data_IF_881694852619
#
_entry.id   IF_881694852619
#
_cell.length_a   1.000
_cell.length_b   1.000
_cell.length_c   1.000
_cell.angle_alpha   90.00
_cell.angle_beta   90.00
_cell.angle_gamma   90.00
#
_symmetry.space_group_name_H-M   'P 1'
#
loop_
_entity.id
_entity.type
_entity.pdbx_description
1 polymer ?
#
# COMPACT_ATOMS: atom_id res chain seq x y z
N UNK A 1 4.96 0.97 20.50
CA UNK A 1 3.62 0.43 20.71
C UNK A 1 2.33 0.40 19.81
N UNK A 2 2.24 -1.04 19.79
CA UNK A 2 1.59 -1.15 18.85
C UNK A 2 0.16 -1.17 19.21
N UNK A 3 -0.36 -0.12 18.41
CA UNK A 3 -1.91 0.01 19.03
C UNK A 3 -2.88 -1.15 17.79
N UNK A 4 -3.14 -1.72 19.00
CA UNK A 4 -4.68 -2.29 17.93
C UNK A 4 -5.44 -1.69 18.26
N UNK A 5 -6.71 -1.50 16.83
CA UNK A 5 -7.49 -0.44 16.49
C UNK A 5 -8.35 -0.42 17.55
N UNK A 6 -8.34 1.22 17.82
CA UNK A 6 -9.50 1.77 19.50
C UNK A 6 -10.68 0.49 19.53
N UNK A 7 -11.63 0.16 18.36
CA UNK A 7 -12.51 -0.01 18.31
C UNK A 7 -12.61 -1.48 18.96
N UNK A 8 -11.50 -2.57 18.66
CA UNK A 8 -11.63 -3.59 19.11
C UNK A 8 -11.46 -3.70 21.18
N UNK A 9 -11.12 -2.43 21.11
CA UNK A 9 -10.74 -2.89 22.50
C UNK A 9 -11.93 -2.18 23.44
N UNK A 10 -13.26 -1.78 23.37
CA UNK A 10 -14.39 -1.67 24.12
C UNK A 10 -15.29 -2.65 23.72
N UNK A 11 -15.25 -3.65 23.11
CA UNK A 11 -16.60 -4.88 22.80
C UNK A 11 -16.66 -5.94 23.62
N UNK A 12 -17.43 -6.43 23.74
CA UNK A 12 -17.85 -7.99 24.31
C UNK A 12 -16.72 -8.80 23.75
N UNK A 13 -15.49 -9.69 24.26
CA UNK A 13 -15.23 -10.50 23.48
C UNK A 13 -15.27 -11.29 22.67
N UNK A 14 -16.57 -11.58 22.50
CA UNK A 14 -17.80 -12.35 21.49
C UNK A 14 -17.66 -11.55 19.95
N UNK A 15 -18.22 -10.52 20.40
CA UNK A 15 -18.24 -9.60 18.91
C UNK A 15 -17.13 -8.98 18.37
N UNK A 16 -15.72 -8.89 19.65
CA UNK A 16 -14.54 -8.93 18.99
C UNK A 16 -14.20 -9.88 17.38
N UNK A 17 -14.16 -11.04 17.90
CA UNK A 17 -14.13 -12.28 17.59
C UNK A 17 -14.81 -12.12 16.12
N UNK A 18 -16.58 -12.38 15.75
CA UNK A 18 -17.21 -11.73 15.15
C UNK A 18 -16.44 -10.99 13.77
N UNK A 19 -15.69 -9.58 14.28
CA UNK A 19 -15.72 -8.36 13.81
C UNK A 19 -14.42 -8.55 13.12
N UNK A 20 -13.78 -9.68 13.76
CA UNK A 20 -11.98 -9.96 13.25
C UNK A 20 -12.61 -11.45 12.32
N UNK A 21 -13.53 -12.10 12.21
CA UNK A 21 -13.68 -13.27 11.21
C UNK A 21 -14.02 -12.21 10.03
N UNK A 22 -15.22 -11.19 10.61
CA UNK A 22 -15.97 -10.62 9.31
C UNK A 22 -14.86 -9.99 8.48
N UNK A 23 -13.72 -8.76 9.04
CA UNK A 23 -12.22 -8.71 8.00
C UNK A 23 -11.41 -9.42 7.51
N UNK A 24 -11.39 -10.66 8.24
CA UNK A 24 -10.58 -11.55 7.66
C UNK A 24 -11.09 -12.18 6.36
N UNK A 25 -12.86 -12.05 6.05
CA UNK A 25 -13.45 -12.23 5.36
C UNK A 25 -13.19 -11.47 4.17
N UNK A 26 -13.57 -9.90 4.69
CA UNK A 26 -12.90 -8.70 3.75
C UNK A 26 -11.90 -8.89 2.83
N UNK A 27 -10.78 -9.56 3.59
CA UNK A 27 -9.23 -9.57 3.10
C UNK A 27 -9.40 -10.45 2.29
N UNK A 28 -9.86 -11.80 2.53
CA UNK A 28 -9.96 -12.64 1.41
C UNK A 28 -10.63 -12.21 0.08
N UNK A 29 -11.53 -11.34 0.19
CA UNK A 29 -12.11 -10.79 -0.71
C UNK A 29 -11.32 -10.39 -2.01
N UNK A 30 -10.48 -9.33 -0.91
CA UNK A 30 -9.49 -7.85 -1.74
C UNK A 30 -8.28 -9.19 -2.22
N UNK A 31 -7.75 -10.38 -1.61
CA UNK A 31 -6.81 -10.92 -1.85
C UNK A 31 -7.82 -11.94 -3.06
N UNK A 32 -8.90 -12.03 -3.47
CA UNK A 32 -9.15 -12.89 -4.88
C UNK A 32 -9.45 -11.95 -5.89
N UNK A 33 -9.38 -10.53 -5.90
CA UNK A 33 -9.59 -9.77 -6.78
C UNK A 33 -8.03 -9.36 -7.32
N UNK A 34 -6.71 -9.55 -6.55
CA UNK A 34 -5.63 -9.32 -7.19
C UNK A 34 -4.86 -10.35 -8.40
N UNK A 35 -5.07 -9.51 -9.21
CA UNK A 35 -3.86 -10.37 -11.00
C UNK A 35 -2.98 -10.68 -10.58
N UNK A 36 -3.76 -12.24 -11.28
CA UNK A 36 -2.77 -13.83 -10.84
C UNK A 36 -1.88 -13.60 -11.67
N UNK A 37 -0.51 -14.00 -11.60
CA UNK A 37 0.48 -14.39 -11.85
C UNK A 37 0.10 -16.33 -13.04
N UNK A 38 0.86 -16.57 -13.74
CA UNK A 38 0.72 -17.56 -14.68
C UNK A 38 1.34 -19.02 -13.61
N UNK A 39 -0.09 -19.11 -12.97
CA UNK A 39 0.11 -20.06 -11.42
C UNK A 39 -1.42 -20.37 -10.60
N UNK A 40 -1.65 -19.32 -11.12
CA UNK A 40 -3.53 -18.80 -10.12
C UNK A 40 -3.72 -19.33 -9.44
N UNK A 41 -2.65 -19.53 -8.23
CA UNK A 41 -2.51 -19.25 -6.87
C UNK A 41 -2.83 -18.26 -6.18
N UNK A 42 -4.22 -18.53 -5.26
CA UNK A 42 -5.25 -17.51 -4.09
C UNK A 42 -4.77 -17.79 -2.66
N UNK A 43 -4.25 -16.13 -2.22
CA UNK A 43 -4.16 -16.10 -1.08
C UNK A 43 -5.59 -16.29 -0.26
N UNK A 44 -5.61 -17.00 0.95
CA UNK A 44 -6.98 -17.68 1.79
C UNK A 44 -5.99 -17.34 3.21
N UNK A 45 -6.81 -16.60 4.33
CA UNK A 45 -6.98 -16.41 5.49
C UNK A 45 -7.77 -17.41 6.52
N UNK A 46 -7.61 -17.81 7.19
CA UNK A 46 -8.45 -18.02 8.44
C UNK A 46 -8.51 -18.46 10.23
N UNK A 47 -9.18 -17.65 10.51
CA UNK A 47 -9.08 -17.61 11.99
C UNK A 47 -8.89 -19.22 12.43
N UNK A 48 -7.42 -19.57 13.25
CA UNK A 48 -7.11 -20.62 14.06
C UNK A 48 -7.07 -20.86 15.76
N UNK A 49 -7.85 -21.51 16.47
CA UNK A 49 -7.60 -21.74 18.06
C UNK A 49 -6.91 -22.45 18.12
N UNK A 50 -5.61 -22.16 19.56
CA UNK A 50 -5.02 -22.73 20.23
C UNK A 50 -6.29 -23.50 20.94
N UNK A 51 -5.41 -24.93 21.21
CA UNK A 51 -6.09 -26.00 21.80
C UNK A 51 -6.77 -25.51 23.39
N UNK A 52 -5.96 -24.94 23.85
CA UNK A 52 -6.66 -24.24 24.99
C UNK A 52 -7.01 -23.00 25.08
N UNK A 53 -7.62 -22.21 23.95
CA UNK A 53 -8.64 -21.64 23.59
C UNK A 53 -9.60 -21.51 24.01
N UNK A 54 -10.26 -22.71 24.00
CA UNK A 54 -12.07 -22.95 24.04
C UNK A 54 -12.02 -22.97 25.83
N UNK A 55 -11.02 -23.22 26.67
CA UNK A 55 -10.92 -23.38 28.49
C UNK A 55 -11.33 -21.49 28.57
N UNK A 56 -10.03 -21.00 27.84
CA UNK A 56 -10.10 -19.68 28.46
C UNK A 56 -10.84 -19.06 27.95
N UNK A 57 -11.69 -19.15 26.58
CA UNK A 57 -12.77 -18.54 26.60
C UNK A 57 -13.94 -18.75 27.26
N UNK A 58 -14.20 -19.80 27.94
CA UNK A 58 -15.14 -19.83 29.26
C UNK A 58 -15.08 -19.51 30.26
N UNK A 59 -13.78 -19.09 30.71
CA UNK A 59 -13.04 -18.57 31.92
C UNK A 59 -13.66 -16.89 31.65
N UNK A 60 -13.07 -16.44 30.42
CA UNK A 60 -13.23 -15.10 30.35
C UNK A 60 -14.56 -14.65 30.08
N UNK A 61 -15.73 -15.57 29.29
CA UNK A 61 -17.31 -15.80 29.06
C UNK A 61 -17.54 -15.23 30.88
N UNK A 62 -17.23 -15.92 31.94
CA UNK A 62 -17.86 -16.10 33.38
C UNK A 62 -17.23 -15.10 34.21
N UNK A 63 -16.37 -14.29 33.70
CA UNK A 63 -15.66 -13.39 34.40
C UNK A 63 -16.10 -12.11 33.83
N UNK A 64 -17.41 -11.31 32.89
CA UNK A 64 -17.45 -10.42 32.62
C UNK A 64 -16.67 -9.24 32.57
N UNK A 65 -15.36 -9.13 32.46
CA UNK A 65 -14.35 -8.41 32.58
C UNK A 65 -13.69 -7.84 30.88
N UNK A 66 -14.16 -6.81 30.96
CA UNK A 66 -13.95 -6.58 29.15
C UNK A 66 -12.42 -5.98 28.93
N UNK A 67 -11.81 -5.65 30.36
CA UNK A 67 -10.60 -5.19 30.59
C UNK A 67 -9.40 -6.52 30.63
N UNK A 68 -10.13 -7.75 31.21
CA UNK A 68 -8.97 -9.03 31.67
C UNK A 68 -8.83 -9.23 30.33
N UNK A 69 -9.77 -10.13 29.50
CA UNK A 69 -9.84 -10.44 27.84
C UNK A 69 -8.56 -10.16 26.91
N UNK A 70 -8.35 -8.29 26.94
CA UNK A 70 -7.40 -8.22 26.07
C UNK A 70 -6.06 -8.31 26.07
N UNK A 71 -5.25 -8.42 27.38
CA UNK A 71 -4.71 -8.31 28.47
C UNK A 71 -3.87 -10.01 28.23
N UNK A 72 -4.77 -10.58 28.70
CA UNK A 72 -5.02 -12.26 28.60
C UNK A 72 -4.98 -12.90 26.98
N UNK A 73 -5.44 -12.20 26.10
CA UNK A 73 -5.29 -12.81 24.53
C UNK A 73 -3.82 -12.49 23.81
N UNK A 74 -3.12 -10.75 24.35
CA UNK A 74 -2.26 -10.38 23.59
C UNK A 74 -0.79 -11.37 24.92
N UNK A 75 -0.97 -11.94 25.93
CA UNK A 75 0.07 -12.56 26.42
C UNK A 75 -0.21 -14.23 25.98
N UNK A 76 -1.51 -14.39 25.69
CA UNK A 76 -1.86 -16.81 25.52
C UNK A 76 -1.62 -16.78 23.89
N UNK A 77 -1.51 -16.07 22.84
CA UNK A 77 -1.79 -16.30 21.84
C UNK A 77 -2.86 -17.06 21.85
N UNK A 78 -4.05 -16.82 22.06
CA UNK A 78 -5.55 -17.81 21.87
C UNK A 78 -5.72 -18.60 20.84
N UNK A 79 -5.51 -17.22 19.41
CA UNK A 79 -5.81 -17.49 18.18
C UNK A 79 -4.84 -17.02 17.44
N UNK A 80 -4.42 -17.32 16.25
CA UNK A 80 -3.91 -16.78 15.02
C UNK A 80 -4.22 -16.98 13.80
N UNK A 81 -3.72 -16.08 12.78
CA UNK A 81 -4.53 -16.21 11.55
C UNK A 81 -3.74 -16.97 10.74
N UNK A 82 -3.98 -17.83 9.81
CA UNK A 82 -3.16 -18.89 9.16
C UNK A 82 -3.54 -18.59 7.81
N UNK A 83 -2.62 -18.33 6.91
CA UNK A 83 -2.30 -17.35 5.68
C UNK A 83 -1.94 -18.96 4.85
N UNK A 84 -2.72 -19.21 3.51
CA UNK A 84 -2.21 -20.37 2.98
C UNK A 84 -2.94 -20.11 1.76
N UNK A 85 -1.89 -20.81 0.82
CA UNK A 85 -2.27 -20.31 -0.97
C UNK A 85 -2.52 -21.77 -1.49
N UNK A 86 -4.00 -21.72 -2.45
CA UNK A 86 -5.24 -22.23 -2.63
C UNK A 86 -4.91 -22.16 -4.27
N UNK A 87 -5.25 -23.28 -4.99
CA UNK A 87 -5.18 -23.34 -6.18
C UNK A 87 -6.24 -24.00 -7.11
N UNK A 88 -6.93 -23.18 -8.10
CA UNK A 88 -8.20 -23.41 -8.62
C UNK A 88 -8.42 -24.56 -8.80
N UNK A 89 -7.96 -25.58 -8.78
CA UNK A 89 -8.24 -26.97 -9.08
C UNK A 89 -8.87 -27.49 -7.25
N UNK A 90 -9.58 -26.82 -6.76
CA UNK A 90 -9.65 -27.52 -5.47
C UNK A 90 -8.79 -28.79 -4.64
N UNK A 91 -8.03 -28.92 -5.24
CA UNK A 91 -6.73 -30.06 -4.60
C UNK A 91 -6.22 -28.78 -4.59
N UNK A 92 -6.05 -28.44 -2.62
CA UNK A 92 -4.84 -28.00 -2.02
C UNK A 92 -3.55 -28.74 -2.31
N UNK A 93 -3.05 -28.66 -3.21
CA UNK A 93 -1.36 -29.47 -3.10
C UNK A 93 -0.67 -28.12 -2.62
N UNK A 94 -0.77 -28.27 -1.41
CA UNK A 94 0.58 -27.68 0.00
C UNK A 94 1.90 -27.47 -0.68
N UNK A 95 1.70 -25.67 -0.18
CA UNK A 95 2.90 -25.73 0.32
C UNK A 95 2.79 -26.55 1.93
N UNK A 96 3.10 -27.52 2.37
CA UNK A 96 2.47 -28.09 3.46
C UNK A 96 2.47 -27.71 4.87
N UNK A 97 2.83 -26.41 4.89
CA UNK A 97 2.47 -25.42 6.11
C UNK A 97 1.65 -23.89 5.74
N UNK A 98 1.12 -23.82 6.44
CA UNK A 98 0.47 -22.05 6.38
C UNK A 98 1.38 -21.54 6.84
N UNK A 99 0.82 -19.78 6.89
CA UNK A 99 1.76 -18.79 7.14
C UNK A 99 1.25 -18.26 8.64
N UNK A 100 1.68 -18.74 9.56
CA UNK A 100 1.14 -18.05 10.80
C UNK A 100 1.22 -16.81 11.20
N UNK A 101 0.38 -15.79 11.20
CA UNK A 101 0.43 -14.21 11.60
C UNK A 101 -0.94 -14.20 13.15
N UNK A 102 0.02 -13.03 13.60
CA UNK A 102 -1.12 -12.91 14.38
C UNK A 102 -1.92 -11.07 14.47
N UNK A 103 -2.64 -11.25 14.82
CA UNK A 103 -3.68 -10.07 15.15
C UNK A 103 -3.56 -8.75 14.58
N UNK A 104 -2.20 -8.37 15.26
CA UNK A 104 -1.16 -7.24 15.13
C UNK A 104 -0.67 -7.26 13.66
N UNK A 105 -0.15 -8.41 13.27
CA UNK A 105 0.01 -8.69 11.28
C UNK A 105 -0.34 -8.42 10.60
N UNK A 106 -2.31 -8.62 10.64
CA UNK A 106 -3.22 -8.95 10.37
C UNK A 106 -3.23 -7.29 9.93
N UNK A 107 -3.87 -6.54 11.27
CA UNK A 107 -4.10 -4.58 11.42
C UNK A 107 -3.42 -4.23 10.98
N UNK A 108 -1.59 -4.42 11.25
CA UNK A 108 -0.82 -3.27 10.41
C UNK A 108 -0.38 -3.40 9.31
N UNK A 109 -0.41 -4.54 8.96
CA UNK A 109 0.57 -5.20 7.63
C UNK A 109 -0.44 -5.85 6.56
N UNK A 110 -1.21 -7.02 6.81
CA UNK A 110 -1.56 -7.79 5.63
C UNK A 110 -2.84 -7.30 4.94
N UNK A 111 -4.08 -6.55 6.08
CA UNK A 111 -5.30 -5.90 5.51
C UNK A 111 -4.94 -4.48 5.17
N UNK A 112 -4.06 -3.52 5.53
CA UNK A 112 -3.66 -2.54 4.62
C UNK A 112 -2.98 -2.57 3.56
N UNK A 113 -2.15 -3.57 3.13
CA UNK A 113 -1.70 -4.29 1.49
C UNK A 113 -2.29 -4.58 0.63
N UNK A 114 -3.46 -5.51 1.45
CA UNK A 114 -4.54 -5.07 0.46
C UNK A 114 -5.58 -4.82 0.41
N UNK A 115 -5.90 -3.54 1.09
CA UNK A 115 -6.67 -2.33 0.42
C UNK A 115 -5.73 -1.80 -0.36
N UNK A 116 -4.49 -1.50 -0.52
CA UNK A 116 -3.47 -0.28 -1.09
C UNK A 116 -3.58 -1.61 -2.39
N UNK A 117 -3.56 -2.33 -2.73
CA UNK A 117 -3.24 -3.34 -3.83
C UNK A 117 -4.71 -3.19 -4.60
N UNK A 118 -5.72 -3.39 -4.22
CA UNK A 118 -7.24 -3.45 -4.59
C UNK A 118 -7.32 -2.21 -5.46
N UNK A 119 -7.19 -0.65 -4.57
CA UNK A 119 -7.34 0.05 -4.85
C UNK A 119 -6.20 1.03 -5.87
N UNK A 120 -5.19 0.09 -6.09
CA UNK A 120 -4.53 0.30 -7.26
C UNK A 120 -5.01 -0.22 -8.51
N UNK A 121 -5.32 -1.53 -8.30
CA UNK A 121 -6.34 -2.20 -9.26
C UNK A 121 -7.04 -1.04 -10.02
N UNK A 122 -8.39 -0.87 -9.39
CA UNK A 122 -9.24 0.08 -9.23
C UNK A 122 -8.93 1.24 -10.33
N UNK A 123 -7.88 1.85 -9.52
CA UNK A 123 -7.40 3.14 -10.28
C UNK A 123 -7.04 2.57 -12.17
N UNK A 124 -6.52 1.39 -12.18
CA UNK A 124 -5.77 1.24 -13.54
C UNK A 124 -6.97 0.76 -14.06
N UNK A 125 -8.33 -0.02 -13.99
CA UNK A 125 -8.76 -0.27 -15.02
C UNK A 125 -9.82 1.39 -15.50
N UNK A 126 -9.93 2.30 -14.56
CA UNK A 126 -10.34 3.51 -14.81
C UNK A 126 -9.75 4.15 -15.81
N UNK A 127 -8.82 4.01 -15.73
CA UNK A 127 -7.48 4.92 -16.82
C UNK A 127 -7.45 4.63 -17.91
N UNK A 128 -8.13 2.76 -17.90
CA UNK A 128 -8.00 2.20 -19.18
C UNK A 128 -9.38 2.61 -20.02
N UNK A 129 -10.50 3.25 -19.05
CA UNK A 129 -11.47 3.54 -19.35
C UNK A 129 -12.07 4.62 -20.20
N UNK A 130 -11.19 5.71 -19.74
CA UNK A 130 -10.99 7.05 -19.98
C UNK A 130 -10.31 7.41 -21.15
N UNK A 131 -8.35 6.42 -21.20
CA UNK A 131 -8.10 6.96 -22.15
C UNK A 131 -9.06 5.94 -24.01
N UNK A 132 -10.00 5.19 -23.74
CA UNK A 132 -11.09 5.10 -24.73
C UNK A 132 -12.06 6.03 -25.34
N UNK A 133 -12.45 6.88 -23.93
CA UNK A 133 -13.53 7.57 -24.26
C UNK A 133 -12.81 9.06 -24.34
N UNK A 134 -11.47 9.69 -24.53
CA UNK A 134 -11.13 11.24 -24.89
C UNK A 134 -10.93 11.25 -26.32
N UNK A 135 -11.11 10.21 -27.63
CA UNK A 135 -11.53 10.75 -28.95
C UNK A 135 -12.23 11.40 -29.34
N UNK A 136 -13.32 11.90 -28.56
CA UNK A 136 -14.71 12.48 -29.56
C UNK A 136 -14.97 13.45 -28.25
N UNK A 137 -14.78 14.69 -28.77
CA UNK A 137 -15.24 16.18 -28.31
C UNK A 137 -14.76 17.23 -27.78
N UNK A 138 -14.11 17.62 -28.33
CA UNK A 138 -14.49 19.65 -28.34
C UNK A 138 -13.83 20.02 -29.28
N UNK A 139 -14.64 20.58 -30.15
CA UNK A 139 -14.58 21.67 -31.07
C UNK A 139 -14.19 23.10 -30.47
N UNK A 140 -13.59 23.67 -31.23
CA UNK A 140 -13.25 24.37 -31.91
C UNK A 140 -12.62 25.49 -32.41
N UNK A 141 -11.33 26.22 -32.97
CA UNK A 141 -11.01 27.25 -33.54
C UNK A 141 -10.25 27.40 -34.52
N UNK A 142 -10.28 27.50 -35.91
CA UNK A 142 -9.81 27.46 -37.11
C UNK A 142 -8.38 26.87 -37.70
N UNK A 143 -9.29 25.89 -38.64
CA UNK A 143 -8.36 26.05 -40.27
C UNK A 143 -6.80 26.57 -40.33
N UNK A 144 -6.33 25.71 -41.08
CA UNK A 144 -5.74 24.73 -41.92
C UNK A 144 -4.77 24.07 -42.38
N UNK A 145 -4.47 23.61 -43.29
CA UNK A 145 -3.47 22.49 -43.94
C UNK A 145 -2.22 22.02 -43.63
N UNK A 146 -2.71 20.26 -43.66
CA UNK A 146 -1.49 19.56 -43.08
C UNK A 146 -0.18 19.08 -43.25
N UNK A 147 0.38 18.47 -42.57
CA UNK A 147 1.61 18.25 -42.14
C UNK A 147 2.50 17.95 -41.02
N UNK A 148 2.79 16.64 -40.71
CA UNK A 148 4.13 16.22 -39.31
C UNK A 148 3.57 16.05 -38.03
N UNK A 149 3.29 14.97 -38.05
CA UNK A 149 3.42 14.25 -36.69
C UNK A 149 4.80 14.41 -36.15
N UNK A 150 5.37 15.35 -36.03
CA UNK A 150 6.64 15.56 -34.90
C UNK A 150 6.55 16.41 -34.51
N UNK A 151 5.77 17.52 -33.94
CA UNK A 151 5.77 18.21 -33.22
C UNK A 151 5.28 18.63 -31.86
N UNK A 152 4.76 17.25 -31.24
CA UNK A 152 4.65 17.00 -29.80
C UNK A 152 5.46 16.62 -28.97
N UNK A 153 6.89 16.58 -29.49
CA UNK A 153 8.08 15.95 -29.27
C UNK A 153 8.58 17.27 -28.56
N UNK A 154 8.72 18.59 -29.05
CA UNK A 154 9.66 19.59 -29.24
C UNK A 154 8.86 20.76 -27.98
N UNK A 155 7.60 20.47 -27.71
CA UNK A 155 7.03 21.34 -26.64
C UNK A 155 7.38 20.58 -25.44
N UNK A 156 7.37 19.90 -25.20
CA UNK A 156 7.54 18.81 -23.87
C UNK A 156 9.25 19.05 -23.15
N UNK A 157 10.03 19.29 -24.15
CA UNK A 157 11.32 19.32 -24.08
C UNK A 157 12.03 21.05 -23.56
N UNK A 158 11.09 22.20 -23.94
CA UNK A 158 10.88 23.39 -23.47
C UNK A 158 11.03 23.68 -21.80
N UNK A 159 9.60 22.67 -21.19
CA UNK A 159 9.03 22.90 -19.83
C UNK A 159 10.04 22.05 -18.87
N UNK A 160 11.07 21.50 -19.62
CA UNK A 160 11.74 21.31 -19.03
C UNK A 160 13.53 21.66 -18.37
N UNK A 161 13.92 22.86 -19.54
CA UNK A 161 14.52 23.71 -19.56
C UNK A 161 14.19 24.47 -18.47
N UNK A 162 15.67 25.27 -17.68
CA UNK A 162 15.50 26.12 -17.18
C UNK A 162 15.57 27.52 -17.90
N UNK A 163 14.70 28.37 -17.06
CA UNK A 163 14.37 29.59 -17.84
C UNK A 163 15.43 30.47 -17.99
N UNK A 164 16.43 30.33 -17.76
CA UNK A 164 17.44 31.15 -17.82
C UNK A 164 19.23 30.80 -18.00
N UNK A 165 19.16 29.60 -17.63
CA UNK A 165 20.43 28.93 -18.95
C UNK A 165 20.05 28.00 -20.07
N UNK A 166 18.78 27.88 -20.33
CA UNK A 166 17.97 26.60 -21.12
C UNK A 166 19.03 25.97 -21.47
N UNK A 167 19.46 25.12 -20.41
CA UNK A 167 19.62 23.79 -20.00
C UNK A 167 18.86 22.68 -19.31
N UNK A 168 18.13 21.91 -20.09
CA UNK A 168 17.55 20.32 -19.24
C UNK A 168 17.77 20.47 -17.69
N UNK A 169 17.19 20.35 -16.42
CA UNK A 169 17.68 20.58 -15.43
C UNK A 169 16.07 20.00 -14.70
N UNK A 170 16.33 19.42 -13.67
CA UNK A 170 15.53 19.55 -11.78
C UNK A 170 15.56 20.92 -11.85
N UNK A 171 14.29 21.71 -11.64
CA UNK A 171 14.32 23.00 -11.53
C UNK A 171 13.63 23.44 -9.69
N UNK A 172 14.14 24.69 -9.33
CA UNK A 172 13.81 24.44 -8.07
C UNK A 172 12.71 25.08 -7.78
N UNK A 173 11.54 25.47 -7.10
CA UNK A 173 10.65 26.52 -7.14
C UNK A 173 10.86 27.45 -5.87
N UNK A 174 10.61 28.73 -5.83
CA UNK A 174 10.68 29.66 -4.75
C UNK A 174 9.59 30.20 -4.29
N UNK A 175 9.70 29.75 -2.83
CA UNK A 175 8.57 29.44 -1.97
C UNK A 175 7.71 30.82 -2.20
N UNK A 176 7.76 32.06 -2.02
CA UNK A 176 7.24 33.28 -2.10
C UNK A 176 6.85 33.54 -3.37
N UNK A 177 6.88 32.82 -4.43
CA UNK A 177 6.11 33.93 -5.67
C UNK A 177 6.11 32.17 -6.73
N UNK A 178 6.35 31.23 -6.43
CA UNK A 178 6.64 29.91 -6.90
C UNK A 178 7.11 30.15 -8.69
N UNK A 179 7.97 30.63 -8.98
CA UNK A 179 9.22 30.76 -10.22
C UNK A 179 10.00 29.72 -9.61
N UNK A 180 9.92 29.05 -10.79
CA UNK A 180 11.43 28.07 -11.46
C UNK A 180 12.43 28.61 -11.68
N UNK A 181 13.82 27.64 -11.16
CA UNK A 181 14.85 27.93 -12.12
C UNK A 181 16.07 26.63 -11.36
N UNK A 182 17.09 26.05 -12.62
CA UNK A 182 17.76 25.52 -11.73
C UNK A 182 18.65 25.99 -10.52
N UNK A 183 19.32 25.02 -9.71
CA UNK A 183 19.77 24.88 -8.35
C UNK A 183 20.91 26.14 -8.79
N UNK A 184 21.88 26.13 -10.02
CA UNK A 184 23.29 26.56 -10.62
C UNK A 184 22.41 28.29 -10.59
N UNK A 185 21.45 27.72 -11.48
CA UNK A 185 21.10 29.74 -11.50
C UNK A 185 20.54 30.37 -10.56
N UNK A 186 20.05 29.92 -9.72
CA UNK A 186 19.63 30.53 -8.25
C UNK A 186 20.78 30.59 -7.34
N UNK A 187 21.58 29.77 -7.21
CA UNK A 187 23.03 30.04 -6.65
C UNK A 187 23.42 31.55 -7.06
N UNK A 188 23.81 31.19 -8.04
CA UNK A 188 24.65 32.56 -9.50
C UNK A 188 23.56 34.12 -8.63
N UNK A 189 22.49 33.42 -8.91
CA UNK A 189 21.27 35.16 -8.70
C UNK A 189 21.45 35.46 -7.30
N UNK A 190 21.68 34.50 -6.78
CA UNK A 190 21.44 34.73 -4.92
C UNK A 190 22.89 35.25 -4.46
N UNK A 191 23.85 35.09 -5.14
CA UNK A 191 24.91 35.40 -4.83
C UNK A 191 24.85 37.22 -5.08
N UNK A 192 24.33 37.67 -6.19
CA UNK A 192 24.45 39.20 -6.61
C UNK A 192 23.08 40.11 -6.16
N UNK A 193 21.66 39.34 -6.41
CA UNK A 193 20.64 40.13 -5.82
C UNK A 193 19.53 38.71 -4.77
N UNK A 194 19.33 39.03 -3.64
CA UNK A 194 18.34 38.33 -2.99
C UNK A 194 17.03 39.15 -3.42
N UNK A 195 16.64 38.45 -4.74
CA UNK A 195 15.45 38.81 -5.31
C UNK A 195 14.86 37.75 -6.30
N UNK A 196 13.83 37.54 -6.33
CA UNK A 196 13.68 36.94 -7.82
C UNK A 196 14.10 36.85 -9.09
N UNK A 197 14.81 36.16 -10.15
CA UNK A 197 15.11 36.89 -11.37
C UNK A 197 13.83 37.25 -12.14
N UNK A 198 12.82 36.71 -11.84
CA UNK A 198 11.61 36.65 -12.57
C UNK A 198 10.66 38.18 -12.38
N UNK A 199 10.08 37.89 -10.56
CA UNK A 199 9.01 38.91 -10.43
C UNK A 199 10.06 39.90 -9.34
N UNK A 200 11.20 39.92 -9.38
CA UNK A 200 11.97 40.98 -8.17
C UNK A 200 11.45 40.74 -6.93
N UNK A 201 10.59 39.87 -6.65
CA UNK A 201 9.92 39.81 -5.59
C UNK A 201 11.19 39.32 -4.15
N UNK A 202 11.28 39.47 -3.30
CA UNK A 202 11.99 39.33 -2.03
C UNK A 202 12.72 38.12 -1.78
N UNK A 203 14.08 37.45 -1.88
CA UNK A 203 14.47 36.61 -1.22
C UNK A 203 15.06 36.74 0.09
N UNK A 204 15.12 37.29 0.69
CA UNK A 204 16.09 38.36 1.98
C UNK A 204 15.93 37.32 2.65
N UNK A 205 14.54 36.49 2.93
CA UNK A 205 14.70 35.37 4.21
C UNK A 205 14.42 34.09 3.53
N UNK A 206 14.96 34.11 2.29
CA UNK A 206 15.06 32.31 1.54
C UNK A 206 16.12 31.84 1.76
N UNK A 207 16.46 30.62 2.38
CA UNK A 207 17.35 29.88 2.55
C UNK A 207 17.36 28.42 1.64
N UNK A 208 18.88 27.98 1.45
CA UNK A 208 18.52 26.58 0.64
C UNK A 208 17.56 25.39 0.83
N UNK A 209 17.21 25.31 2.00
CA UNK A 209 16.38 24.64 2.48
C UNK A 209 14.60 24.82 2.35
N UNK A 210 14.45 26.02 2.19
CA UNK A 210 13.05 26.80 1.84
C UNK A 210 12.71 26.24 0.18
N UNK A 211 13.73 26.11 -0.75
CA UNK A 211 13.70 25.47 -1.57
C UNK A 211 12.90 24.22 -2.14
N UNK A 212 11.55 24.42 -2.63
CA UNK A 212 11.12 22.78 -3.54
C UNK A 212 11.90 22.67 -4.59
N UNK A 213 12.18 21.33 -4.89
CA UNK A 213 12.52 20.53 -6.16
C UNK A 213 11.31 20.48 -7.15
N UNK A 214 11.11 20.74 -7.70
CA UNK A 214 10.37 20.47 -9.20
C UNK A 214 10.67 19.35 -9.40
N UNK A 215 9.60 18.18 -9.18
CA UNK A 215 9.45 16.85 -9.90
C UNK A 215 9.46 16.39 -11.37
N UNK A 216 9.89 16.33 -11.84
CA UNK A 216 9.54 16.44 -13.66
C UNK A 216 8.89 14.65 -13.83
N UNK A 217 7.92 14.63 -14.84
CA UNK A 217 7.61 12.73 -15.14
C UNK A 217 8.15 12.15 -15.15
N UNK A 218 9.19 11.97 -15.57
CA UNK A 218 10.81 11.00 -15.59
C UNK A 218 11.29 10.41 -13.74
N UNK A 219 10.94 11.69 -13.05
CA UNK A 219 11.07 11.31 -11.70
C UNK A 219 9.90 10.42 -10.86
N UNK A 220 8.54 10.67 -11.96
CA UNK A 220 7.60 10.02 -11.04
C UNK A 220 7.35 8.30 -11.63
N UNK A 221 7.71 7.34 -10.77
CA UNK A 221 7.69 6.47 -10.62
C UNK A 221 5.90 5.93 -11.22
N UNK A 222 5.94 4.94 -12.10
CA UNK A 222 4.50 5.10 -13.24
C UNK A 222 3.77 3.91 -12.10
N UNK A 223 2.56 3.93 -11.95
CA UNK A 223 1.60 3.43 -11.44
C UNK A 223 1.44 1.91 -10.67
N UNK A 224 1.89 1.59 -12.37
CA UNK A 224 1.82 -0.05 -12.32
C UNK A 224 3.32 -0.37 -11.88
N UNK A 225 4.32 0.00 -11.98
CA UNK A 225 5.55 -0.13 -11.48
C UNK A 225 5.37 -0.25 -9.92
N UNK A 226 5.15 0.91 -9.23
CA UNK A 226 4.55 1.19 -7.61
C UNK A 226 3.66 -0.10 -7.43
N UNK A 227 2.75 -0.39 -7.86
CA UNK A 227 1.72 -1.58 -7.55
C UNK A 227 2.52 -2.99 -7.33
N UNK A 228 3.28 -2.97 -9.07
CA UNK A 228 4.34 -4.64 -8.94
C UNK A 228 5.06 -4.87 -8.18
N UNK A 229 5.50 -3.41 -7.50
CA UNK A 229 6.74 -3.67 -6.37
C UNK A 229 6.40 -3.37 -5.01
N UNK A 230 4.18 -3.19 -5.06
CA UNK A 230 4.46 -3.40 -3.42
C UNK A 230 3.36 -4.77 -3.16
N UNK A 231 2.80 -5.15 -4.68
CA UNK A 231 2.42 -6.48 -4.29
C UNK A 231 4.05 -7.61 -4.18
N UNK A 232 5.20 -7.16 -4.77
CA UNK A 232 6.21 -8.00 -4.28
C UNK A 232 6.44 -7.67 -3.42
N UNK A 233 6.34 -7.19 -2.37
CA UNK A 233 6.88 -6.22 -0.59
C UNK A 233 5.83 -6.90 0.21
N UNK A 234 4.42 -7.29 -0.54
CA UNK A 234 3.48 -8.03 0.38
C UNK A 234 3.73 -9.22 0.30
N UNK A 235 3.81 -10.16 -0.68
CA UNK A 235 3.90 -11.63 -1.18
C UNK A 235 5.71 -12.24 -0.47
N UNK A 236 6.66 -10.61 -0.21
CA UNK A 236 7.67 -11.22 0.66
C UNK A 236 7.43 -11.39 2.30
N UNK A 237 6.58 -10.18 2.76
CA UNK A 237 6.30 -10.31 3.96
C UNK A 237 5.39 -11.37 4.03
N UNK A 238 3.97 -11.98 3.73
CA UNK A 238 3.84 -13.28 4.08
C UNK A 238 4.95 -14.50 3.73
N UNK A 239 5.50 -14.81 3.06
CA UNK A 239 6.71 -15.79 3.16
C UNK A 239 7.56 -15.49 4.52
N UNK A 240 8.03 -14.30 4.98
CA UNK A 240 8.90 -14.26 6.07
C UNK A 240 7.59 -14.63 7.31
N UNK A 241 6.66 -14.57 7.29
CA UNK A 241 6.54 -14.82 8.32
C UNK A 241 6.18 -16.65 8.52
N UNK A 242 6.13 -16.83 10.32
CA UNK A 242 6.49 -17.72 10.59
C UNK A 242 5.49 -19.14 9.84
N UNK A 243 6.20 -20.45 10.03
CA UNK A 243 5.28 -21.64 8.77
C UNK A 243 4.45 -22.24 10.16
N UNK A 244 3.11 -22.17 9.88
CA UNK A 244 2.29 -22.67 10.90
C UNK A 244 2.33 -24.37 11.09
N UNK A 245 2.97 -24.71 11.77
CA UNK A 245 4.11 -26.28 12.38
C UNK A 245 2.08 -26.60 13.26
N UNK A 246 1.71 -28.19 12.40
CA UNK A 246 0.46 -29.17 13.79
C UNK A 246 1.03 -29.23 14.95
N UNK A 247 0.50 -28.28 16.03
CA UNK A 247 1.40 -28.76 17.25
C UNK A 247 0.88 -30.52 17.72
N UNK A 248 1.06 -31.43 16.99
CA UNK A 248 0.40 -32.66 17.07
C UNK A 248 1.76 -33.53 16.66
N UNK A 249 2.94 -32.95 17.37
CA UNK A 249 3.19 -34.68 17.63
C UNK A 249 3.38 -35.10 18.74
N UNK A 250 2.22 -34.76 20.02
CA UNK A 250 2.72 -35.28 21.29
C UNK A 250 1.19 -35.99 21.47
N UNK A 251 0.56 -36.18 20.61
CA UNK A 251 -1.35 -36.67 21.24
C UNK A 251 -1.19 -38.05 20.18
N UNK A 252 -0.69 -38.47 19.71
CA UNK A 252 -0.70 -39.62 18.64
C UNK A 252 -0.52 -41.08 19.96
N UNK A 253 -0.57 -40.83 20.90
CA UNK A 253 -0.15 -42.08 21.81
C UNK A 253 -0.97 -41.85 23.05
N UNK A 254 -2.21 -41.32 23.10
CA UNK A 254 -3.42 -41.07 24.08
C UNK A 254 -4.63 -42.08 23.09
N UNK A 255 -4.86 -42.10 22.06
CA UNK A 255 -5.80 -42.76 21.38
C UNK A 255 -6.29 -44.41 21.43
N UNK A 256 -5.07 -45.00 22.13
CA UNK A 256 -4.85 -46.08 22.05
C UNK A 256 -5.07 -46.87 23.75
N UNK A 257 -5.75 -46.11 24.57
CA UNK A 257 -6.51 -46.45 26.04
C UNK A 257 -7.06 -45.59 26.43
N UNK A 258 -8.32 -46.10 25.97
CA UNK A 258 -9.38 -45.72 26.22
C UNK A 258 -10.90 -47.11 25.68
#
# INVERSE_FOLDING_TARGET
MEMMPYQLSRLPYQDTLKLLEADIQHANALAAAIPRGKGGTLLQMKLVYNQLAPLFLLLLQWMDCSCAGFLIHRYLNLFHIVIYKVHNDGRSIMSAHGRKATVGDFYAVILPSLQRLHGSLEKLEISEEEHYSIEEGSSQCKKMIEGDGKLNNVDFQRDDECGICLEPCTKMVLPNCCHDMCIRCYRKWNTRSQSCPFCRGSLRRVNSEDLWVLTCDEDVVDAETVSKEDLWRFYLYINKLPKDHPDARFLMYYEYLI
#
